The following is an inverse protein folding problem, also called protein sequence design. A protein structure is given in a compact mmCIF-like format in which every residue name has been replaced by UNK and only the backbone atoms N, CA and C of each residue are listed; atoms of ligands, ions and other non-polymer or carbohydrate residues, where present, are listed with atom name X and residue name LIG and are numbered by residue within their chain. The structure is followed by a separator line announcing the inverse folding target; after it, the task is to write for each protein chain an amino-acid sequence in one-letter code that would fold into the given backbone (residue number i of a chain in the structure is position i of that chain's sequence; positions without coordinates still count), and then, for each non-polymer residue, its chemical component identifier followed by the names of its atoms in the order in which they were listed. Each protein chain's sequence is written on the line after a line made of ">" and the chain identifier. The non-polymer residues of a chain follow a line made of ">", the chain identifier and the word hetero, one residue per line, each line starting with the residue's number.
data_IF_048777497846
#
_entry.id   IF_048777497846
#
_cell.length_a   1.000
_cell.length_b   1.000
_cell.length_c   1.000
_cell.angle_alpha   90.00
_cell.angle_beta   90.00
_cell.angle_gamma   90.00
#
_symmetry.space_group_name_H-M   'P 1'
#
loop_
_entity.id
_entity.type
_entity.pdbx_description
1 polymer ?
#
# COMPACT_ATOMS: atom_id res chain seq x y z
N UNK A 1 -13.69 -11.30 2.56
CA UNK A 1 -15.11 -11.82 3.00
C UNK A 1 -14.66 -13.37 4.06
N UNK A 2 -15.23 -13.74 5.19
CA UNK A 2 -14.97 -15.15 5.66
C UNK A 2 -16.20 -15.58 6.14
N UNK A 3 -16.54 -16.91 5.43
CA UNK A 3 -17.71 -17.38 5.90
C UNK A 3 -17.74 -18.63 6.61
N UNK A 4 -16.74 -18.46 7.34
CA UNK A 4 -16.32 -19.70 8.35
C UNK A 4 -16.51 -19.15 9.81
N UNK A 5 -15.86 -18.57 10.03
CA UNK A 5 -15.58 -17.89 11.30
C UNK A 5 -16.37 -17.47 11.93
N UNK A 6 -17.39 -16.64 11.27
CA UNK A 6 -18.77 -15.73 11.37
C UNK A 6 -18.06 -14.26 12.53
N UNK A 7 -17.02 -14.43 11.82
CA UNK A 7 -16.05 -13.03 12.34
C UNK A 7 -15.44 -12.60 13.84
N UNK A 8 -16.26 -13.63 14.91
CA UNK A 8 -15.96 -13.41 16.01
C UNK A 8 -14.77 -14.04 16.57
N UNK A 9 -14.16 -15.04 15.82
CA UNK A 9 -12.67 -15.84 15.71
C UNK A 9 -11.62 -14.71 15.62
N UNK A 10 -11.71 -13.60 14.25
CA UNK A 10 -10.97 -13.17 13.45
C UNK A 10 -10.75 -11.70 14.74
N UNK A 11 -11.98 -11.36 15.73
CA UNK A 11 -12.18 -9.95 16.10
C UNK A 11 -11.12 -10.62 17.94
N UNK A 12 -11.36 -11.90 18.69
CA UNK A 12 -10.67 -12.05 19.22
C UNK A 12 -9.39 -12.44 19.37
N UNK A 13 -8.74 -12.58 18.01
CA UNK A 13 -7.46 -12.88 17.28
C UNK A 13 -6.66 -11.53 17.53
N UNK A 14 -7.63 -10.44 16.92
CA UNK A 14 -6.87 -9.12 16.64
C UNK A 14 -6.82 -8.18 18.12
N UNK A 15 -7.96 -8.77 18.52
CA UNK A 15 -7.62 -7.94 20.73
C UNK A 15 -6.45 -8.53 20.82
N UNK A 16 -6.10 -9.83 21.07
CA UNK A 16 -5.00 -10.62 21.61
C UNK A 16 -3.76 -10.02 20.93
N UNK A 17 -3.56 -9.85 19.51
CA UNK A 17 -2.58 -9.12 18.89
C UNK A 17 -2.55 -7.83 19.57
N UNK A 18 -3.47 -6.63 19.18
CA UNK A 18 -3.56 -5.61 19.55
C UNK A 18 -2.79 -5.25 21.54
N UNK A 19 -3.18 -6.08 22.32
CA UNK A 19 -2.59 -6.18 23.49
C UNK A 19 -1.18 -6.37 24.10
N UNK A 20 -0.77 -7.52 22.95
CA UNK A 20 0.88 -7.75 22.84
C UNK A 20 1.56 -7.47 22.34
N UNK A 21 1.13 -6.58 21.16
CA UNK A 21 2.02 -5.77 20.31
C UNK A 21 1.92 -4.11 20.26
N UNK A 22 2.31 -3.26 20.80
CA UNK A 22 2.63 -2.07 21.13
C UNK A 22 3.58 -1.30 19.89
N UNK A 23 2.76 -0.81 19.25
CA UNK A 23 3.99 0.25 17.89
C UNK A 23 3.97 1.37 18.54
N UNK A 24 3.80 1.78 19.53
CA UNK A 24 3.16 3.02 19.89
C UNK A 24 4.89 3.77 20.51
N UNK A 25 5.32 3.04 20.98
CA UNK A 25 6.82 2.75 21.54
C UNK A 25 8.00 2.74 20.25
N UNK A 26 7.39 2.18 19.31
CA UNK A 26 8.18 1.80 17.55
C UNK A 26 8.52 2.88 17.13
N UNK A 27 9.26 3.51 16.68
CA UNK A 27 9.30 4.82 15.53
C UNK A 27 9.56 4.13 14.24
N UNK A 28 8.58 5.19 13.50
CA UNK A 28 8.52 4.34 11.89
C UNK A 28 9.99 3.91 11.52
N UNK A 29 11.00 4.26 11.82
CA UNK A 29 11.86 4.29 11.22
C UNK A 29 12.86 2.70 11.54
N UNK A 30 12.40 2.33 12.70
CA UNK A 30 12.92 1.31 13.52
C UNK A 30 12.34 0.29 13.65
N UNK A 31 10.71 0.26 13.11
CA UNK A 31 9.62 -0.57 12.89
C UNK A 31 10.03 -1.50 12.25
N UNK A 32 10.11 -2.17 11.35
CA UNK A 32 11.12 -3.33 10.75
C UNK A 32 11.88 -4.14 11.28
N UNK A 33 12.72 -3.52 12.27
CA UNK A 33 13.70 -4.01 12.91
C UNK A 33 12.65 -5.08 14.61
N UNK A 34 12.11 -3.59 14.81
CA UNK A 34 11.30 -4.14 16.15
C UNK A 34 10.27 -5.57 15.85
N UNK A 35 9.45 -5.47 14.54
CA UNK A 35 8.78 -6.60 14.35
C UNK A 35 9.57 -8.02 14.15
N UNK A 36 10.82 -7.97 14.00
CA UNK A 36 11.50 -8.89 13.81
C UNK A 36 12.20 -9.43 14.52
N UNK A 37 12.47 -8.47 15.52
CA UNK A 37 12.85 -9.00 17.35
C UNK A 37 11.87 -9.64 18.05
N UNK A 38 10.45 -9.09 18.15
CA UNK A 38 9.26 -9.31 18.05
C UNK A 38 8.90 -11.10 17.65
N UNK A 39 9.77 -11.62 16.56
CA UNK A 39 9.42 -12.83 15.63
C UNK A 39 7.61 -12.97 14.86
N UNK A 40 7.64 -11.66 14.56
CA UNK A 40 6.39 -11.24 13.91
C UNK A 40 6.68 -11.20 11.94
N UNK A 41 7.98 -10.46 12.08
CA UNK A 41 8.36 -10.54 10.66
C UNK A 41 10.02 -11.76 10.58
N UNK A 42 10.09 -11.84 9.17
CA UNK A 42 11.35 -13.16 9.34
C UNK A 42 12.56 -11.81 9.23
N UNK A 43 13.51 -12.57 9.58
CA UNK A 43 14.70 -11.79 9.42
C UNK A 43 15.29 -11.47 8.08
N UNK A 44 14.69 -11.61 7.11
CA UNK A 44 15.01 -11.12 5.88
C UNK A 44 14.37 -10.21 5.43
N UNK A 45 13.34 -9.57 6.02
CA UNK A 45 12.74 -8.39 5.81
C UNK A 45 13.54 -6.74 5.48
N UNK A 46 15.10 -7.29 6.66
CA UNK A 46 16.26 -6.35 6.85
C UNK A 46 16.70 -5.91 6.04
N UNK A 47 16.49 -6.74 4.30
CA UNK A 47 17.07 -6.79 3.22
C UNK A 47 16.40 -6.18 1.66
N UNK A 48 15.05 -6.17 2.31
CA UNK A 48 13.95 -6.11 1.53
C UNK A 48 14.25 -4.26 0.99
N UNK A 49 14.79 -3.32 1.16
CA UNK A 49 15.12 -2.35 0.69
C UNK A 49 15.87 -2.45 -0.45
N UNK A 50 17.26 -3.16 0.15
CA UNK A 50 18.11 -3.17 -0.69
C UNK A 50 17.73 -4.22 -2.01
N UNK A 51 16.97 -4.83 -2.02
CA UNK A 51 16.54 -6.00 -2.68
C UNK A 51 15.75 -5.22 -3.74
N UNK A 52 14.52 -4.55 -3.34
CA UNK A 52 13.99 -3.22 -3.90
C UNK A 52 14.69 -2.14 -4.47
N UNK A 53 15.91 -1.92 -4.06
CA UNK A 53 16.73 -0.76 -4.88
C UNK A 53 18.08 -1.64 -5.98
N UNK A 54 18.13 -2.60 -5.62
CA UNK A 54 18.49 -3.60 -7.15
C UNK A 54 17.98 -4.18 -7.79
N UNK A 55 16.64 -3.82 -8.14
CA UNK A 55 15.63 -3.99 -8.88
C UNK A 55 16.05 -3.13 -10.38
N UNK A 56 16.47 -4.20 -11.77
CA UNK A 56 16.47 -2.55 -12.92
C UNK A 56 15.45 -1.93 -12.39
N UNK A 57 15.35 -0.26 -12.62
CA UNK A 57 14.60 1.12 -13.00
C UNK A 57 13.92 0.17 -14.40
N UNK A 58 12.55 -0.08 -14.47
CA UNK A 58 11.96 -0.24 -15.64
C UNK A 58 11.90 0.85 -15.68
N UNK A 59 12.68 2.24 -16.80
CA UNK A 59 12.10 3.09 -17.51
C UNK A 59 10.86 3.13 -17.65
N UNK A 60 9.69 4.38 -17.09
CA UNK A 60 8.62 4.26 -17.18
C UNK A 60 8.79 4.32 -18.66
N UNK A 61 7.73 3.61 -19.11
CA UNK A 61 7.32 3.48 -20.73
C UNK A 61 6.30 4.23 -20.43
N UNK A 62 6.64 5.59 -20.57
CA UNK A 62 5.99 7.07 -20.96
C UNK A 62 5.45 7.25 -22.52
N UNK A 63 6.48 6.81 -23.68
CA UNK A 63 6.29 6.51 -24.67
C UNK A 63 5.76 4.88 -25.52
N UNK A 64 4.21 5.29 -25.45
CA UNK A 64 2.90 4.22 -25.89
C UNK A 64 2.54 3.88 -24.50
N UNK A 65 2.61 3.73 -23.63
CA UNK A 65 1.55 3.56 -22.77
C UNK A 65 0.24 4.80 -22.28
N UNK A 66 -1.20 3.84 -23.30
CA UNK A 66 -2.22 4.41 -23.41
C UNK A 66 -2.80 3.85 -22.12
N UNK A 67 -2.90 3.19 -21.13
CA UNK A 67 -3.77 2.95 -19.45
C UNK A 67 -3.07 3.74 -18.69
N UNK A 68 -3.22 4.40 -17.75
CA UNK A 68 -3.25 5.19 -17.02
C UNK A 68 -3.71 4.87 -15.77
N UNK A 69 -2.95 4.37 -14.67
CA UNK A 69 -2.79 3.38 -13.37
C UNK A 69 -3.39 4.57 -12.11
N UNK A 70 -4.00 4.61 -11.27
CA UNK A 70 -4.04 5.28 -10.17
C UNK A 70 -3.73 4.31 -9.15
N UNK A 71 -4.97 3.81 -8.15
CA UNK A 71 -4.88 3.09 -7.00
C UNK A 71 -5.37 1.80 -7.92
N UNK A 72 -5.84 1.47 -9.40
CA UNK A 72 -6.25 0.26 -9.93
C UNK A 72 -7.14 -0.48 -9.72
N UNK A 73 -8.04 -0.17 -8.95
CA UNK A 73 -8.69 -1.01 -8.03
C UNK A 73 -10.05 -1.27 -9.07
N UNK A 74 -10.55 -0.35 -9.89
CA UNK A 74 -11.54 -0.91 -10.96
C UNK A 74 -10.98 -1.12 -12.26
N UNK A 75 -9.67 -0.76 -12.45
CA UNK A 75 -8.64 -1.37 -13.86
C UNK A 75 -8.57 -2.72 -13.64
N UNK A 76 -7.96 -3.46 -12.33
CA UNK A 76 -7.64 -4.69 -12.66
C UNK A 76 -8.72 -5.55 -12.14
N UNK A 77 -10.14 -4.92 -11.38
CA UNK A 77 -11.00 -5.77 -11.61
C UNK A 77 -11.84 -6.17 -12.85
N UNK A 78 -12.00 -4.99 -13.84
CA UNK A 78 -12.43 -5.16 -15.26
C UNK A 78 -11.43 -6.11 -16.03
N UNK A 79 -10.09 -5.66 -15.87
CA UNK A 79 -9.53 -5.97 -17.08
C UNK A 79 -8.35 -7.15 -17.23
N UNK A 80 -8.27 -7.64 -15.65
CA UNK A 80 -7.17 -8.03 -15.01
C UNK A 80 -5.86 -8.38 -16.47
N UNK A 81 -6.49 -9.46 -16.80
CA UNK A 81 -5.98 -10.57 -17.88
C UNK A 81 -5.24 -9.43 -18.66
N UNK A 82 -6.17 -8.20 -19.18
CA UNK A 82 -5.52 -7.47 -20.65
C UNK A 82 -4.48 -6.96 -20.26
N UNK A 83 -4.26 -6.22 -19.22
CA UNK A 83 -3.19 -5.80 -18.38
C UNK A 83 -2.18 -5.97 -18.21
N UNK A 84 -2.01 -7.57 -17.72
CA UNK A 84 -0.88 -8.21 -17.76
C UNK A 84 0.26 -7.69 -18.69
N UNK A 85 -0.14 -7.45 -19.80
CA UNK A 85 0.84 -7.40 -21.03
C UNK A 85 0.88 -5.88 -21.94
N UNK A 86 0.08 -5.20 -21.19
CA UNK A 86 0.47 -3.68 -21.43
C UNK A 86 1.53 -2.74 -21.34
N UNK A 87 1.73 -1.78 -21.59
CA UNK A 87 2.79 -0.81 -20.98
C UNK A 87 1.49 0.21 -20.04
N UNK A 88 1.39 -0.04 -18.76
CA UNK A 88 1.14 0.87 -17.69
C UNK A 88 1.65 2.04 -17.46
N UNK A 89 0.79 3.10 -17.54
CA UNK A 89 1.59 4.81 -16.89
C UNK A 89 0.87 4.57 -15.57
N UNK A 90 1.94 4.65 -14.28
CA UNK A 90 1.34 4.66 -13.12
C UNK A 90 1.29 6.41 -12.84
N UNK A 91 0.51 6.82 -12.54
CA UNK A 91 -0.09 7.84 -11.95
C UNK A 91 1.33 7.98 -10.80
N UNK A 92 2.16 8.92 -10.60
CA UNK A 92 3.11 9.56 -9.62
C UNK A 92 2.47 10.77 -8.99
N UNK A 93 1.30 11.43 -8.60
CA UNK A 93 1.18 13.03 -8.26
C UNK A 93 1.69 13.22 -7.10
N UNK A 94 1.92 14.15 -6.25
CA UNK A 94 1.56 14.33 -5.10
C UNK A 94 0.37 15.14 -4.28
N UNK A 95 -0.32 14.28 -3.58
CA UNK A 95 -1.81 14.40 -2.77
C UNK A 95 -1.73 15.74 -2.32
N UNK A 96 -2.76 16.40 -2.19
CA UNK A 96 -2.83 17.98 -1.69
C UNK A 96 -4.34 17.95 -1.53
N UNK A 97 -4.42 18.45 -0.41
CA UNK A 97 -5.95 19.01 0.22
C UNK A 97 -5.93 20.46 0.40
N UNK A 98 -6.67 21.76 -0.50
CA UNK A 98 -6.50 22.85 -0.05
C UNK A 98 -7.60 23.54 -0.34
N UNK A 99 -8.00 24.62 1.11
CA UNK A 99 -8.86 25.11 0.98
C UNK A 99 -8.85 27.06 0.79
N UNK A 100 -9.72 27.16 -0.08
CA UNK A 100 -9.32 28.76 -0.39
C UNK A 100 -10.57 29.18 -0.32
N UNK A 101 -11.13 30.40 0.56
CA UNK A 101 -12.11 31.47 0.37
C UNK A 101 -13.00 30.13 0.77
N UNK A 102 -14.45 29.85 -0.08
CA UNK A 102 -15.66 28.83 0.39
C UNK A 102 -14.97 27.53 -0.87
N UNK A 103 -14.31 27.14 -1.33
CA UNK A 103 -13.57 26.02 -2.81
C UNK A 103 -12.99 25.17 -1.25
N UNK A 104 -12.96 23.70 -1.70
CA UNK A 104 -11.81 23.02 -0.92
C UNK A 104 -11.58 22.31 -2.17
N UNK A 105 -10.42 22.61 -2.88
CA UNK A 105 -9.41 22.07 -3.77
C UNK A 105 -9.05 20.49 -3.47
N UNK A 106 -8.80 19.60 -4.12
CA UNK A 106 -8.57 17.95 -3.98
C UNK A 106 -8.06 17.72 -5.16
N UNK A 107 -6.17 17.34 -4.93
CA UNK A 107 -6.11 16.54 -6.18
C UNK A 107 -6.26 15.29 -6.59
N UNK A 108 -6.38 14.14 -7.58
CA UNK A 108 -6.73 12.99 -7.42
C UNK A 108 -5.64 12.30 -6.28
N UNK A 109 -6.63 12.65 -5.38
CA UNK A 109 -5.71 12.22 -4.12
C UNK A 109 -6.65 10.44 -3.75
N UNK A 110 -6.18 9.43 -2.82
CA UNK A 110 -6.56 8.49 -2.33
C UNK A 110 -7.95 8.63 -1.38
N UNK A 111 -8.87 7.85 -1.31
CA UNK A 111 -9.84 8.05 -0.74
C UNK A 111 -9.97 8.12 0.66
N UNK A 112 -9.12 7.32 1.25
CA UNK A 112 -8.25 7.07 3.13
C UNK A 112 -8.57 8.64 3.23
N UNK A 113 -7.51 9.60 2.34
CA UNK A 113 -7.17 10.76 2.81
C UNK A 113 -8.33 11.81 2.92
N UNK A 114 -9.60 11.66 2.54
CA UNK A 114 -10.53 12.50 2.90
C UNK A 114 -11.05 12.37 4.03
#
# INVERSE_FOLDING_TARGET
>A
LCRCTGYAGIKRALHQICEKIDLSESKPIERISDLIQWGILPEYFAHIPQRLAALPEHACLTEGATVRVTGGTDLFVQQAEQLVSQPLFFINQPESIRIEQQQCNLSATHVSKL
#
